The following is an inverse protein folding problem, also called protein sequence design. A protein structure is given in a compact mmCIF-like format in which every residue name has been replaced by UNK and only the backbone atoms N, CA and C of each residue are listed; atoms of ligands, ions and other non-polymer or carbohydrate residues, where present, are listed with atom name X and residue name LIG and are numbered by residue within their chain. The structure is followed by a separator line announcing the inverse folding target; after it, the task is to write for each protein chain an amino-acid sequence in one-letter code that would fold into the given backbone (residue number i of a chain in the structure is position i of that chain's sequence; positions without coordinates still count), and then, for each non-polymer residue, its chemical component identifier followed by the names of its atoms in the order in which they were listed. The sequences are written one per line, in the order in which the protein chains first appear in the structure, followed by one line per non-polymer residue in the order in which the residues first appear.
data_IF_321769594090
#
_entry.id   IF_321769594090
#
_cell.length_a   1.000
_cell.length_b   1.000
_cell.length_c   1.000
_cell.angle_alpha   90.00
_cell.angle_beta   90.00
_cell.angle_gamma   90.00
#
_symmetry.space_group_name_H-M   'P 1'
#
loop_
_entity.id
_entity.type
_entity.pdbx_description
1 polymer ?
#
# COMPACT_ATOMS: atom_id res chain seq x y z
N UNK A 1 -12.39 6.61 40.24
CA UNK A 1 -10.75 6.26 40.10
C UNK A 1 -10.71 5.25 39.04
N UNK A 2 -9.89 5.22 37.74
CA UNK A 2 -9.91 4.59 36.84
C UNK A 2 -8.92 3.15 37.54
N UNK A 3 -9.75 2.20 37.27
CA UNK A 3 -8.41 0.57 37.76
C UNK A 3 -7.06 0.76 36.92
N UNK A 4 -6.40 0.88 37.82
CA UNK A 4 -5.06 1.07 37.17
C UNK A 4 -4.75 -0.05 36.58
N UNK A 5 -5.46 -1.09 37.37
CA UNK A 5 -4.99 -3.08 36.79
C UNK A 5 -5.78 -2.68 35.05
N UNK A 6 -6.88 -2.33 35.25
CA UNK A 6 -8.00 -2.63 33.99
C UNK A 6 -6.88 -2.11 32.83
N UNK A 7 -6.28 -0.30 33.40
CA UNK A 7 -5.45 0.14 32.35
C UNK A 7 -4.67 -0.52 31.66
N UNK A 8 -3.85 -1.33 32.43
CA UNK A 8 -2.73 -2.07 31.94
C UNK A 8 -2.71 -2.96 31.28
N UNK A 9 -3.93 -4.10 32.11
CA UNK A 9 -4.43 -4.76 30.81
C UNK A 9 -4.99 -4.59 29.30
N UNK A 10 -6.04 -3.75 29.29
CA UNK A 10 -6.17 -3.11 28.05
C UNK A 10 -4.87 -2.17 27.25
N UNK A 11 -3.76 -1.86 27.74
CA UNK A 11 -2.54 -1.78 26.61
C UNK A 11 -2.08 -2.74 26.69
N UNK A 12 -2.09 -4.17 27.14
CA UNK A 12 -1.33 -5.01 27.13
C UNK A 12 -2.22 -6.27 26.00
N UNK A 13 -3.23 -6.08 26.27
CA UNK A 13 -4.22 -6.70 24.63
C UNK A 13 -3.70 -5.54 23.17
N UNK A 14 -3.75 -4.63 23.54
CA UNK A 14 -3.36 -3.67 22.53
C UNK A 14 -2.23 -3.84 22.39
N UNK A 15 -1.19 -4.12 22.41
CA UNK A 15 0.07 -4.41 21.94
C UNK A 15 0.49 -6.08 21.38
N UNK A 16 -0.54 -6.55 22.06
CA UNK A 16 -0.74 -8.58 21.40
C UNK A 16 -1.80 -7.80 19.65
N UNK A 17 -2.93 -7.25 20.02
CA UNK A 17 -3.42 -7.12 19.05
C UNK A 17 -2.52 -6.33 17.43
N UNK A 18 -1.66 -5.34 18.06
CA UNK A 18 -0.35 -4.78 17.62
C UNK A 18 -0.05 -5.73 16.74
N UNK A 19 0.67 -6.68 17.66
CA UNK A 19 1.67 -7.99 17.19
C UNK A 19 0.99 -8.98 16.20
N UNK A 20 -0.38 -9.29 16.31
CA UNK A 20 -1.32 -10.09 15.37
C UNK A 20 -1.42 -9.70 14.64
N UNK A 21 -2.55 -8.58 14.22
CA UNK A 21 -2.20 -7.73 12.91
C UNK A 21 -1.20 -7.63 11.83
N UNK A 22 -0.26 -7.11 12.80
CA UNK A 22 1.39 -6.71 12.58
C UNK A 22 1.73 -7.73 11.73
N UNK A 23 1.89 -9.30 11.78
CA UNK A 23 2.08 -10.15 11.42
C UNK A 23 0.86 -10.33 10.29
N UNK A 24 -0.16 -10.41 10.19
CA UNK A 24 -0.89 -10.48 8.70
C UNK A 24 -0.84 -9.02 7.91
N UNK A 25 -0.50 -8.08 8.67
CA UNK A 25 -0.13 -6.96 7.71
C UNK A 25 1.07 -6.83 6.89
N UNK A 26 2.04 -7.85 7.13
CA UNK A 26 3.51 -8.21 7.33
C UNK A 26 4.06 -6.43 7.29
N UNK A 27 4.28 -5.65 8.63
CA UNK A 27 4.74 -5.28 9.12
C UNK A 27 5.94 -5.21 9.61
N UNK A 28 7.57 -4.48 9.56
CA UNK A 28 8.33 -4.59 10.06
C UNK A 28 8.23 -4.66 11.69
N UNK A 29 9.07 -5.74 12.83
CA UNK A 29 9.93 -6.84 11.84
C UNK A 29 8.98 -8.68 11.33
N UNK A 30 7.36 -8.34 11.39
CA UNK A 30 6.91 -9.61 11.25
C UNK A 30 6.66 -9.61 9.64
N UNK A 31 7.64 -9.48 8.80
CA UNK A 31 7.36 -9.18 7.22
C UNK A 31 7.77 -10.14 6.79
N UNK A 32 8.85 -11.46 6.51
CA UNK A 32 9.41 -12.34 6.28
C UNK A 32 8.50 -13.09 5.27
N UNK A 33 7.56 -13.50 5.78
CA UNK A 33 6.85 -13.94 5.27
C UNK A 33 6.14 -13.82 3.93
N UNK A 34 5.57 -12.69 3.86
CA UNK A 34 5.34 -11.58 2.56
C UNK A 34 6.12 -11.51 1.32
N UNK A 35 7.16 -11.59 0.98
CA UNK A 35 7.62 -11.99 -0.31
C UNK A 35 8.00 -13.43 -0.45
N UNK A 36 7.80 -14.44 0.29
CA UNK A 36 8.26 -15.96 -0.43
C UNK A 36 6.79 -16.27 -0.57
N UNK A 37 5.43 -16.00 0.15
CA UNK A 37 4.21 -16.07 -0.19
C UNK A 37 4.11 -15.59 -1.69
N UNK A 38 3.66 -14.43 -1.80
CA UNK A 38 3.97 -13.36 -3.19
C UNK A 38 4.67 -14.03 -4.66
N UNK A 39 5.79 -14.48 -3.78
CA UNK A 39 6.50 -15.52 -5.29
C UNK A 39 6.09 -16.56 -5.50
N UNK A 40 5.84 -17.09 -4.84
CA UNK A 40 5.14 -18.57 -4.91
C UNK A 40 3.82 -18.84 -5.72
N UNK A 41 3.20 -17.56 -5.19
CA UNK A 41 1.48 -17.44 -5.80
C UNK A 41 1.37 -17.35 -6.76
N UNK A 42 0.06 -17.49 -7.75
CA UNK A 42 -0.28 -17.03 -8.83
C UNK A 42 -0.56 -16.09 -8.97
N UNK A 43 -0.41 -14.93 -10.17
CA UNK A 43 0.18 -13.49 -10.45
C UNK A 43 -1.38 -12.98 -9.44
N UNK A 44 -2.82 -13.81 -9.70
CA UNK A 44 -4.13 -13.27 -9.73
C UNK A 44 -4.18 -13.20 -8.18
N UNK A 45 -3.96 -14.50 -7.52
CA UNK A 45 -4.09 -14.52 -6.01
C UNK A 45 -3.28 -13.58 -5.39
N UNK A 46 -1.86 -12.94 -6.06
CA UNK A 46 -0.82 -12.44 -5.24
C UNK A 46 -1.75 -10.66 -5.19
N UNK A 47 -2.62 -10.62 -6.48
CA UNK A 47 -3.35 -9.14 -6.82
C UNK A 47 -4.33 -8.96 -5.91
N UNK A 48 -5.13 -10.13 -5.90
CA UNK A 48 -6.24 -9.98 -4.56
C UNK A 48 -5.79 -9.91 -3.23
N UNK A 49 -4.63 -10.71 -2.74
CA UNK A 49 -3.93 -10.68 -1.48
C UNK A 49 -3.35 -9.73 -1.34
N UNK A 50 -2.67 -8.98 -1.89
CA UNK A 50 -2.14 -8.02 -1.85
C UNK A 50 -2.68 -6.71 -1.48
N UNK A 51 -3.47 -6.59 -2.64
CA UNK A 51 -4.59 -5.54 -2.57
C UNK A 51 -5.47 -5.37 -1.75
N UNK A 52 -5.73 -6.62 -1.40
CA UNK A 52 -7.38 -6.01 -0.64
C UNK A 52 -7.50 -6.99 0.93
N UNK A 53 -6.93 -8.58 0.68
CA UNK A 53 -7.41 -9.33 1.73
C UNK A 53 -6.30 -8.68 2.91
N UNK A 54 -4.94 -8.54 2.54
CA UNK A 54 -4.13 -8.71 4.34
C UNK A 54 -4.39 -6.92 4.59
N UNK A 55 -4.52 -6.14 3.75
CA UNK A 55 -5.37 -5.09 4.21
C UNK A 55 -6.28 -4.49 4.74
N UNK A 56 -7.14 -5.22 4.36
CA UNK A 56 -8.47 -4.98 5.52
C UNK A 56 -8.54 -5.92 6.31
N UNK A 57 -8.37 -7.55 6.55
CA UNK A 57 -7.91 -8.36 7.23
C UNK A 57 -6.79 -7.82 8.49
N UNK A 58 -5.94 -7.43 7.76
CA UNK A 58 -5.02 -6.15 8.63
C UNK A 58 -5.02 -5.33 9.14
N UNK A 59 -4.86 -4.42 8.69
CA UNK A 59 -4.61 -2.94 9.08
C UNK A 59 -6.00 -2.28 9.17
N UNK A 60 -7.14 -2.88 8.23
CA UNK A 60 -8.07 -1.69 8.96
C UNK A 60 -8.86 -2.42 10.15
N UNK A 61 -9.37 -4.19 10.07
CA UNK A 61 -9.42 -4.30 11.15
C UNK A 61 -8.54 -3.94 12.32
N UNK A 62 -7.60 -4.02 12.72
CA UNK A 62 -6.55 -3.62 13.61
C UNK A 62 -6.72 -2.30 14.01
N UNK A 63 -6.69 -1.22 13.03
CA UNK A 63 -7.76 0.19 12.89
C UNK A 63 -9.01 0.48 13.75
N UNK A 64 -9.43 -0.10 13.48
CA UNK A 64 -11.18 -0.64 13.42
C UNK A 64 -11.24 -0.45 15.31
N UNK A 65 -10.31 -1.87 15.86
CA UNK A 65 -10.60 -2.31 17.00
C UNK A 65 -9.71 -1.22 18.23
N UNK A 66 -8.76 -0.99 17.67
CA UNK A 66 -7.93 0.42 18.28
C UNK A 66 -8.18 1.05 18.80
N UNK A 67 -9.14 2.39 17.59
CA UNK A 67 -9.18 3.50 18.01
C UNK A 67 -10.88 3.57 18.10
N UNK A 68 -11.78 2.04 18.02
CA UNK A 68 -13.26 2.15 17.96
C UNK A 68 -13.28 1.84 19.29
N UNK A 69 -12.83 0.25 19.77
CA UNK A 69 -13.29 -0.08 21.00
C UNK A 69 -12.43 0.31 22.10
N UNK A 70 -10.84 0.52 21.86
CA UNK A 70 -10.15 0.94 22.97
C UNK A 70 -9.71 1.63 23.31
N UNK A 71 -9.90 2.64 22.51
CA UNK A 71 -9.73 3.80 22.70
C UNK A 71 -7.79 4.20 22.66
N UNK A 72 -7.32 4.69 21.93
CA UNK A 72 -5.82 4.70 21.33
C UNK A 72 -5.04 5.57 21.98
N UNK A 73 -4.28 5.27 22.85
CA UNK A 73 -3.40 6.32 23.97
C UNK A 73 -2.02 6.92 23.08
N UNK A 74 -1.21 8.02 23.39
CA UNK A 74 -0.70 8.60 22.83
C UNK A 74 0.42 7.74 22.27
N UNK A 75 0.95 6.89 23.21
CA UNK A 75 2.06 6.08 23.55
C UNK A 75 1.95 4.87 22.65
N UNK A 76 1.04 4.30 22.65
CA UNK A 76 0.80 3.41 21.71
C UNK A 76 0.55 3.82 19.94
N UNK A 77 -0.21 4.92 19.84
CA UNK A 77 0.00 5.61 18.50
C UNK A 77 1.74 6.02 18.17
N UNK A 78 2.48 6.50 19.22
CA UNK A 78 4.24 6.46 18.79
C UNK A 78 4.15 5.19 18.31
N UNK A 79 4.34 4.25 19.15
CA UNK A 79 4.71 2.78 18.51
C UNK A 79 4.38 1.95 16.92
N UNK A 80 2.67 2.75 16.87
CA UNK A 80 2.34 2.69 15.43
C UNK A 80 3.07 3.70 14.46
N UNK A 81 3.72 4.77 14.67
CA UNK A 81 4.27 5.46 14.10
C UNK A 81 5.73 4.61 13.65
N UNK A 82 6.04 4.29 14.77
CA UNK A 82 7.67 3.75 14.50
C UNK A 82 7.45 2.82 13.47
N UNK A 83 6.33 1.72 13.69
CA UNK A 83 6.03 0.98 13.09
C UNK A 83 6.05 0.89 11.92
N UNK A 84 5.36 1.82 11.58
CA UNK A 84 5.28 2.50 10.13
C UNK A 84 6.45 3.10 9.42
N UNK A 85 7.29 3.70 10.51
CA UNK A 85 8.10 4.23 9.06
C UNK A 85 9.42 3.52 9.12
N UNK A 86 9.72 2.17 9.88
CA UNK A 86 10.72 1.36 10.03
C UNK A 86 10.24 0.00 8.71
N UNK A 87 8.97 0.27 8.19
CA UNK A 87 8.00 -0.53 7.31
C UNK A 87 8.30 -0.19 6.44
N UNK A 88 8.24 1.29 6.04
CA UNK A 88 8.31 1.88 4.80
C UNK A 88 10.04 2.44 4.12
N UNK A 89 11.05 2.17 5.37
CA UNK A 89 11.95 2.00 5.09
C UNK A 89 12.87 1.08 4.99
N UNK A 90 12.44 0.13 5.60
CA UNK A 90 12.99 -0.96 5.32
C UNK A 90 12.23 -1.80 3.93
N UNK A 91 11.05 -1.86 4.28
CA UNK A 91 10.39 -2.43 2.58
C UNK A 91 10.96 -1.95 1.25
N UNK A 92 11.29 -0.77 1.30
CA UNK A 92 11.75 -0.10 0.05
C UNK A 92 13.29 -0.17 -0.17
N UNK A 93 13.95 -0.49 0.88
CA UNK A 93 15.97 -0.46 0.74
C UNK A 93 15.38 -2.12 0.10
N UNK A 94 15.16 -3.03 0.77
CA UNK A 94 14.85 -4.78 0.24
C UNK A 94 14.17 -4.91 -1.03
N UNK A 95 13.14 -3.84 -1.13
CA UNK A 95 12.71 -3.65 -2.82
C UNK A 95 13.55 -3.32 -3.77
N UNK A 96 14.80 -2.48 -3.14
CA UNK A 96 15.67 -1.86 -4.21
C UNK A 96 17.21 -2.89 -4.72
N UNK A 97 17.24 -3.81 -4.21
CA UNK A 97 17.86 -5.21 -4.64
C UNK A 97 17.39 -6.33 -5.13
N UNK A 98 15.55 -6.48 -5.13
CA UNK A 98 15.10 -7.49 -6.16
C UNK A 98 15.72 -7.50 -7.59
N UNK A 99 15.40 -8.64 -8.34
CA UNK A 99 15.25 -8.73 -9.62
C UNK A 99 14.01 -9.39 -9.92
N UNK A 100 13.68 -10.65 -9.12
CA UNK A 100 12.19 -10.53 -9.44
C UNK A 100 11.14 -9.75 -9.02
N UNK A 101 10.90 -9.85 -10.57
CA UNK A 101 9.53 -8.98 -10.38
C UNK A 101 8.35 -9.01 -9.08
N UNK A 102 7.74 -10.10 -9.02
CA UNK A 102 6.93 -10.21 -7.94
C UNK A 102 7.35 -10.26 -6.44
N UNK A 103 8.61 -10.59 -6.25
CA UNK A 103 9.37 -9.99 -4.67
C UNK A 103 9.68 -8.53 -4.88
N UNK A 104 9.75 -8.06 -5.14
CA UNK A 104 9.85 -6.79 -5.61
C UNK A 104 8.71 -5.78 -5.30
N UNK A 105 7.58 -6.53 -5.85
CA UNK A 105 6.22 -5.57 -5.31
C UNK A 105 5.90 -6.18 -4.08
N UNK A 106 6.79 -7.49 -3.58
CA UNK A 106 5.90 -8.20 -2.41
C UNK A 106 6.95 -7.07 -1.35
N UNK A 107 7.70 -6.62 -1.02
CA UNK A 107 8.27 -5.81 -0.36
C UNK A 107 7.91 -4.19 -0.62
N UNK A 108 8.02 -3.67 -1.73
CA UNK A 108 6.76 -2.63 -1.91
C UNK A 108 5.72 -2.60 -1.30
N UNK A 109 4.32 -3.56 -1.38
CA UNK A 109 3.54 -4.05 -0.50
C UNK A 109 4.09 -3.16 1.59
N UNK A 110 4.99 -4.21 1.47
CA UNK A 110 5.79 -3.48 3.23
C UNK A 110 5.99 -2.21 3.66
N UNK A 111 6.80 -1.76 2.11
CA UNK A 111 6.98 -0.18 2.19
C UNK A 111 5.56 0.65 2.19
N UNK A 112 4.65 0.50 1.40
CA UNK A 112 3.64 1.19 0.92
C UNK A 112 2.41 0.93 2.17
N UNK A 113 2.77 -0.23 3.08
CA UNK A 113 1.93 -0.89 4.09
C UNK A 113 2.23 0.46 5.33
N UNK A 114 3.57 0.37 5.73
CA UNK A 114 3.99 2.01 6.32
C UNK A 114 3.37 3.03 6.27
N UNK A 115 3.33 3.55 4.99
CA UNK A 115 2.82 4.68 4.62
C UNK A 115 1.16 4.82 5.28
N UNK A 116 0.47 3.69 5.06
CA UNK A 116 -0.98 3.86 5.45
C UNK A 116 -1.00 4.04 7.29
N UNK A 117 0.01 2.73 7.77
CA UNK A 117 -0.12 2.76 9.32
C UNK A 117 0.40 4.01 10.04
N UNK A 118 1.39 4.75 9.07
CA UNK A 118 2.08 5.91 9.35
C UNK A 118 1.47 7.44 9.28
N UNK A 119 -0.14 7.31 8.82
CA UNK A 119 -0.89 8.80 8.04
C UNK A 119 -1.86 8.10 8.85
N UNK A 120 -2.30 7.49 9.73
CA UNK A 120 -3.40 6.74 10.83
C UNK A 120 -3.22 6.85 12.06
N UNK A 121 -1.53 6.64 12.34
CA UNK A 121 -0.79 6.95 13.78
C UNK A 121 -0.82 8.27 14.43
N UNK A 122 -0.62 8.90 13.09
CA UNK A 122 -0.59 10.19 13.70
C UNK A 122 -2.06 10.88 14.33
N UNK A 123 -3.42 9.99 14.37
CA UNK A 123 -3.95 10.17 14.95
C UNK A 123 -4.82 11.59 14.81
N UNK A 124 -4.94 12.28 13.72
CA UNK A 124 -5.50 13.84 13.07
C UNK A 124 -6.27 13.53 12.20
N UNK A 125 -7.26 14.48 11.68
CA UNK A 125 -8.23 14.30 10.87
C UNK A 125 -7.63 13.74 9.33
N UNK A 126 -6.25 14.71 9.06
CA UNK A 126 -5.98 14.74 7.92
C UNK A 126 -4.54 13.25 7.13
N UNK A 127 -4.06 12.68 8.24
CA UNK A 127 -3.45 11.76 8.63
C UNK A 127 -4.40 10.56 8.64
N UNK A 128 -5.74 10.20 9.14
CA UNK A 128 -6.31 9.13 8.87
C UNK A 128 -6.74 9.35 7.23
N UNK A 129 -7.67 10.37 6.86
CA UNK A 129 -7.69 10.58 5.77
C UNK A 129 -6.53 10.16 4.93
N UNK A 130 -5.28 10.71 4.88
CA UNK A 130 -4.42 9.86 3.83
C UNK A 130 -4.03 8.61 3.92
N UNK A 131 -3.94 7.92 4.93
CA UNK A 131 -4.02 6.97 5.40
C UNK A 131 -5.12 6.10 4.58
N UNK A 132 -6.43 6.06 4.96
CA UNK A 132 -7.13 5.57 4.29
C UNK A 132 -7.29 6.07 3.01
N UNK A 133 -6.84 6.85 2.35
CA UNK A 133 -6.95 7.24 0.72
C UNK A 133 -5.81 6.53 -0.15
N UNK A 134 -4.49 6.69 1.36
CA UNK A 134 -3.77 5.63 0.69
C UNK A 134 -3.56 4.32 0.25
N UNK A 135 -4.70 3.41 1.71
CA UNK A 135 -5.29 2.51 1.42
C UNK A 135 -5.79 1.78 0.32
N UNK A 136 -6.90 2.75 0.18
CA UNK A 136 -7.70 2.37 -1.42
C UNK A 136 -6.48 2.90 -2.50
N UNK A 137 -5.94 3.61 -2.44
CA UNK A 137 -4.87 3.88 -3.72
C UNK A 137 -4.05 2.46 -3.94
N UNK A 138 -3.20 2.08 -3.08
CA UNK A 138 -2.53 0.82 -2.97
C UNK A 138 -3.67 -0.38 -3.34
N UNK A 139 -4.77 -0.74 -3.23
CA UNK A 139 -5.32 -1.70 -2.93
C UNK A 139 -5.48 -1.81 -4.87
N UNK A 140 -5.23 -0.81 -5.53
CA UNK A 140 -5.82 -0.23 -6.66
C UNK A 140 -4.47 -0.65 -7.35
N UNK A 141 -3.27 0.14 -7.34
CA UNK A 141 -1.92 0.41 -7.97
C UNK A 141 -1.24 -1.06 -8.10
N UNK A 142 -1.37 -1.88 -6.58
CA UNK A 142 -0.91 -3.09 -6.46
C UNK A 142 -1.44 -4.20 -7.04
N UNK A 143 -3.11 -4.00 -6.86
CA UNK A 143 -3.70 -5.40 -7.94
C UNK A 143 -2.80 -4.93 -9.41
N UNK A 144 -3.19 -3.70 -9.86
CA UNK A 144 -2.43 -3.69 -11.35
C UNK A 144 -0.94 -4.04 -11.69
N UNK A 145 -0.05 -3.75 -10.81
CA UNK A 145 1.13 -4.13 -11.04
C UNK A 145 1.00 -5.40 -10.64
N UNK A 146 0.64 -6.01 -9.86
CA UNK A 146 0.59 -7.75 -10.06
C UNK A 146 0.14 -8.71 -10.83
N UNK A 147 -1.14 -7.92 -11.90
CA UNK A 147 -1.74 -8.39 -13.12
C UNK A 147 -0.89 -7.84 -14.09
N UNK A 148 0.24 -7.05 -13.80
CA UNK A 148 0.98 -6.42 -14.89
C UNK A 148 1.79 -7.50 -14.75
N UNK A 149 2.59 -8.32 -13.60
CA UNK A 149 4.00 -8.78 -13.74
C UNK A 149 3.32 -10.38 -14.03
N UNK A 150 2.22 -11.00 -14.11
CA UNK A 150 1.49 -12.03 -13.96
C UNK A 150 1.36 -12.01 -15.63
N UNK A 151 0.82 -11.13 -16.26
CA UNK A 151 1.13 -10.91 -18.04
C UNK A 151 2.80 -11.08 -18.39
N UNK A 152 3.49 -10.73 -17.42
CA UNK A 152 4.64 -10.85 -18.25
C UNK A 152 4.96 -12.14 -17.74
N UNK A 153 4.90 -12.97 -16.87
CA UNK A 153 5.12 -14.12 -16.36
C UNK A 153 4.57 -14.83 -17.39
N UNK A 154 3.26 -14.75 -17.96
CA UNK A 154 2.33 -15.38 -18.74
C UNK A 154 2.95 -15.82 -20.02
N UNK A 155 3.62 -14.59 -20.75
CA UNK A 155 4.19 -14.63 -21.80
C UNK A 155 5.87 -14.91 -21.94
N UNK A 156 6.31 -14.41 -20.98
CA UNK A 156 8.02 -14.66 -21.12
C UNK A 156 8.11 -16.10 -20.69
N UNK A 157 7.69 -16.71 -19.48
CA UNK A 157 7.88 -17.95 -19.17
C UNK A 157 8.65 -17.85 -17.74
N UNK A 158 9.14 -16.24 -17.43
CA UNK A 158 10.10 -15.43 -16.59
C UNK A 158 9.88 -14.70 -15.53
N UNK A 159 10.31 -14.23 -14.33
CA UNK A 159 9.68 -13.10 -13.31
C UNK A 159 11.12 -12.22 -13.15
N UNK A 160 12.33 -12.74 -13.88
CA UNK A 160 13.65 -12.14 -13.66
C UNK A 160 13.67 -10.70 -14.50
N UNK A 161 13.88 -9.58 -13.81
CA UNK A 161 13.84 -8.27 -14.63
C UNK A 161 14.93 -8.29 -15.77
N UNK A 162 16.03 -8.87 -15.43
CA UNK A 162 17.15 -8.97 -16.73
C UNK A 162 17.41 -9.91 -17.57
N UNK A 163 16.03 -10.42 -17.34
CA UNK A 163 15.83 -11.58 -18.84
C UNK A 163 14.59 -10.89 -19.64
N UNK A 164 13.40 -9.54 -18.98
CA UNK A 164 13.21 -9.08 -19.91
C UNK A 164 13.54 -8.00 -20.50
N UNK A 165 12.55 -7.26 -21.52
CA UNK A 165 13.18 -6.54 -21.96
C UNK A 165 12.44 -5.64 -23.48
N UNK A 166 12.05 -4.78 -24.26
CA UNK A 166 11.72 -4.28 -25.57
C UNK A 166 9.95 -4.78 -25.47
N UNK A 167 9.11 -4.83 -24.26
CA UNK A 167 8.00 -5.62 -24.06
C UNK A 167 6.95 -4.40 -24.87
N UNK A 168 7.37 -2.95 -24.52
CA UNK A 168 6.72 -1.99 -24.87
C UNK A 168 6.30 -1.70 -26.56
N UNK A 169 6.85 -2.72 -27.75
CA UNK A 169 6.88 -2.92 -29.10
C UNK A 169 5.96 -4.12 -28.73
N UNK A 170 5.93 -4.85 -28.58
CA UNK A 170 5.41 -5.95 -28.37
C UNK A 170 4.06 -6.49 -27.13
N UNK A 171 3.98 -5.79 -26.00
CA UNK A 171 2.54 -5.97 -25.26
C UNK A 171 2.76 -4.53 -24.62
N UNK A 172 1.70 -3.81 -25.83
CA UNK A 172 2.13 -2.20 -25.59
C UNK A 172 0.82 -2.07 -24.25
N UNK A 173 -0.07 -3.06 -24.29
CA UNK A 173 -1.14 -2.71 -22.71
C UNK A 173 -0.77 -2.76 -22.23
N UNK A 174 0.12 -4.15 -21.41
CA UNK A 174 0.60 -4.56 -20.83
C UNK A 174 1.91 -3.28 -20.01
N UNK A 175 2.84 -2.70 -20.87
CA UNK A 175 3.49 -1.82 -21.31
C UNK A 175 2.85 -0.75 -20.27
N UNK A 176 2.05 -0.12 -20.72
CA UNK A 176 1.32 1.24 -20.48
C UNK A 176 0.21 1.12 -18.89
N UNK A 177 -0.15 -0.32 -18.98
CA UNK A 177 -0.76 -0.97 -17.61
C UNK A 177 0.85 -0.69 -16.17
N UNK A 178 1.86 -1.31 -17.04
CA UNK A 178 2.63 -1.46 -15.67
C UNK A 178 2.99 0.50 -15.45
N UNK A 179 3.35 0.85 -16.58
CA UNK A 179 3.99 2.58 -16.59
C UNK A 179 2.78 3.15 -14.94
N UNK A 180 1.53 3.05 -15.71
CA UNK A 180 0.66 3.69 -14.53
C UNK A 180 1.12 3.43 -13.65
N UNK A 181 0.89 1.97 -12.86
CA UNK A 181 1.19 1.22 -11.54
C UNK A 181 2.22 1.87 -11.21
N UNK A 182 3.17 1.81 -12.05
CA UNK A 182 4.31 2.41 -11.82
C UNK A 182 4.52 3.65 -11.00
N UNK A 183 4.17 4.43 -12.28
CA UNK A 183 3.76 5.99 -11.96
C UNK A 183 2.75 6.16 -10.37
N UNK A 184 1.95 5.52 -10.32
CA UNK A 184 0.93 5.53 -9.25
C UNK A 184 1.83 5.19 -7.80
N UNK A 185 2.49 4.24 -7.64
CA UNK A 185 2.74 3.83 -6.32
C UNK A 185 4.60 4.26 -6.30
N UNK A 186 5.21 4.68 -7.00
CA UNK A 186 6.16 6.41 -6.72
C UNK A 186 5.55 7.51 -5.91
N UNK A 187 4.12 8.04 -6.16
CA UNK A 187 3.75 9.42 -6.29
C UNK A 187 4.03 10.41 -7.27
N UNK A 188 3.82 9.67 -8.43
CA UNK A 188 3.89 11.26 -9.43
C UNK A 188 2.73 11.57 -9.84
N UNK A 189 2.60 12.73 -9.77
CA UNK A 189 1.70 13.71 -10.24
C UNK A 189 1.39 13.33 -11.91
N UNK A 190 0.02 12.91 -11.94
CA UNK A 190 -1.54 13.19 -11.38
C UNK A 190 -1.77 12.38 -10.38
N UNK A 191 -1.03 10.82 -10.69
CA UNK A 191 -1.59 9.66 -10.11
C UNK A 191 -1.91 9.81 -8.15
N UNK A 192 -2.87 9.07 -8.30
CA UNK A 192 -3.67 8.70 -6.95
C UNK A 192 -2.81 9.12 -6.26
N UNK A 193 -1.86 7.87 -6.07
CA UNK A 193 -0.40 7.79 -5.14
C UNK A 193 -0.28 8.71 -4.86
N UNK A 194 0.27 9.77 -5.69
CA UNK A 194 0.89 11.42 -5.50
C UNK A 194 -0.15 11.66 -4.37
N UNK A 195 -1.20 11.81 -4.36
CA UNK A 195 -2.11 12.91 -3.50
C UNK A 195 -2.45 11.76 -2.20
N UNK A 196 -2.51 10.59 -1.96
CA UNK A 196 -2.54 10.04 -0.99
C UNK A 196 -1.37 10.06 0.16
N UNK A 197 0.04 10.39 -0.65
CA UNK A 197 1.28 10.34 0.17
C UNK A 197 1.55 11.72 0.37
N UNK A 198 1.23 12.69 -0.52
CA UNK A 198 1.69 14.47 -0.14
C UNK A 198 0.36 14.48 0.76
N UNK A 199 -0.65 14.11 1.31
CA UNK A 199 -1.41 14.43 2.51
C UNK A 199 -0.90 13.99 3.63
N UNK A 200 -0.70 12.60 3.47
CA UNK A 200 0.63 11.81 4.75
C UNK A 200 1.86 13.17 4.84
N UNK A 201 2.34 13.20 4.44
CA UNK A 201 3.39 14.39 4.55
C UNK A 201 2.76 15.50 5.05
N UNK A 202 2.20 16.19 4.25
CA UNK A 202 1.24 17.62 5.19
C UNK A 202 0.62 17.44 6.04
N UNK A 203 0.30 15.95 6.71
CA UNK A 203 -0.08 15.84 8.19
C UNK A 203 1.15 15.52 9.17
N UNK A 204 1.96 14.98 8.71
CA UNK A 204 3.25 14.72 9.46
C UNK A 204 3.31 16.21 10.07
N UNK A 205 3.90 17.43 8.87
CA UNK A 205 4.60 18.85 9.57
C UNK A 205 3.08 19.01 10.01
N UNK A 206 1.87 19.58 9.99
CA UNK A 206 1.06 19.98 10.78
C UNK A 206 1.15 19.28 12.36
N UNK A 207 1.37 17.95 12.53
CA UNK A 207 1.80 17.42 13.87
C UNK A 207 3.16 17.64 14.38
N UNK A 208 4.33 18.32 13.95
CA UNK A 208 5.60 18.68 13.87
C UNK A 208 6.32 17.60 13.89
N UNK A 209 5.59 16.48 13.46
CA UNK A 209 6.29 15.18 12.76
C UNK A 209 7.46 15.32 11.89
N UNK A 210 8.61 15.99 11.84
CA UNK A 210 9.20 16.72 10.39
C UNK A 210 10.33 15.36 10.07
N UNK A 211 10.70 14.70 11.05
CA UNK A 211 11.39 13.30 10.89
C UNK A 211 10.92 12.48 10.05
N UNK A 212 9.45 12.02 10.36
CA UNK A 212 8.63 11.39 9.94
C UNK A 212 8.04 11.50 8.39
N UNK A 213 7.68 12.81 8.09
CA UNK A 213 7.64 13.59 6.54
C UNK A 213 8.92 13.42 5.69
N UNK A 214 9.91 13.31 6.48
CA UNK A 214 11.05 14.42 5.49
C UNK A 214 11.68 12.07 5.22
N UNK A 215 11.22 10.92 5.99
CA UNK A 215 11.90 9.36 5.78
C UNK A 215 10.34 9.39 4.65
N UNK A 216 8.94 9.76 4.62
CA UNK A 216 8.52 9.64 3.81
C UNK A 216 8.43 10.09 2.34
N UNK A 217 9.43 11.31 2.22
CA UNK A 217 9.56 12.22 1.21
C UNK A 217 10.76 10.82 0.23
N UNK A 218 11.84 10.49 0.99
CA UNK A 218 13.15 10.04 0.85
C UNK A 218 12.55 8.56 0.28
N UNK A 219 11.63 8.24 1.15
CA UNK A 219 11.29 6.96 0.26
C UNK A 219 10.15 6.57 -0.76
N UNK A 220 9.70 7.71 -0.60
CA UNK A 220 8.69 8.30 -2.10
C UNK A 220 9.74 8.20 -2.83
N UNK A 221 10.94 8.97 -3.66
CA UNK A 221 12.13 8.99 -4.25
C UNK A 221 12.60 7.54 -4.14
N UNK A 222 13.01 6.94 -3.39
CA UNK A 222 13.73 5.39 -3.45
C UNK A 222 12.42 4.49 -4.41
N UNK A 223 10.76 4.43 -3.68
CA UNK A 223 10.08 3.95 -4.81
C UNK A 223 10.38 4.22 -6.59
N UNK A 224 9.95 5.44 -6.62
CA UNK A 224 10.52 6.25 -7.84
C UNK A 224 11.86 5.37 -8.79
N UNK A 225 13.05 5.47 -7.80
CA UNK A 225 13.91 4.82 -8.72
C UNK A 225 13.99 3.15 -8.35
N UNK A 226 13.28 2.54 -7.56
CA UNK A 226 12.98 1.30 -7.72
C UNK A 226 11.33 0.26 -8.73
N UNK A 227 11.00 2.14 -9.33
CA UNK A 227 10.32 1.36 -10.37
C UNK A 227 10.70 1.68 -11.59
N UNK A 228 11.60 2.77 -11.62
CA UNK A 228 12.31 3.04 -12.87
C UNK A 228 13.46 1.84 -13.04
N UNK A 229 13.83 1.26 -12.22
CA UNK A 229 14.15 -0.40 -12.39
C UNK A 229 13.29 -1.38 -13.41
N UNK A 230 12.29 -1.13 -12.90
CA UNK A 230 11.65 -2.15 -13.36
C UNK A 230 10.91 -1.94 -15.15
N UNK A 231 10.70 -0.22 -15.24
CA UNK A 231 10.29 -0.06 -16.46
C UNK A 231 11.88 -0.20 -16.98
N UNK A 232 12.80 0.70 -16.90
CA UNK A 232 14.03 0.24 -17.68
C UNK A 232 14.28 -1.27 -18.26
N UNK A 233 14.17 -1.85 -17.25
CA UNK A 233 14.64 -3.52 -17.44
C UNK A 233 14.06 -4.18 -17.71
N UNK A 234 12.55 -4.16 -17.41
CA UNK A 234 11.42 -5.40 -17.90
C UNK A 234 11.11 -4.78 -19.15
N UNK A 235 10.54 -3.19 -19.52
CA UNK A 235 9.85 -3.15 -21.04
C UNK A 235 10.49 -2.53 -21.55
N UNK A 236 11.28 -1.44 -21.34
CA UNK A 236 12.10 -0.41 -22.42
C UNK A 236 13.37 -0.55 -23.19
N UNK A 237 14.07 -1.89 -21.71
CA UNK A 237 15.59 -1.91 -22.54
C UNK A 237 15.74 -3.27 -23.03
N UNK A 238 16.95 -3.03 -23.45
CA UNK A 238 17.19 -4.32 -24.39
C UNK A 238 17.30 -5.29 -23.48
N UNK A 239 16.31 -6.51 -24.64
CA UNK A 239 16.22 -7.58 -23.96
C UNK A 239 17.43 -8.34 -24.53
N UNK A 240 18.26 -9.19 -23.38
CA UNK A 240 19.61 -10.30 -24.22
C UNK A 240 18.49 -11.68 -24.87
N UNK A 241 17.40 -11.66 -24.36
CA UNK A 241 16.58 -12.96 -25.10
C UNK A 241 15.99 -12.59 -26.27
N UNK A 242 16.20 -13.26 -27.69
CA UNK A 242 15.41 -13.13 -28.93
C UNK A 242 13.82 -13.78 -28.29
N UNK A 243 13.34 -12.74 -28.02
CA UNK A 243 11.62 -13.52 -28.24
C UNK A 243 10.78 -12.61 -29.75
N UNK A 244 11.05 -12.95 -30.47
CA UNK A 244 10.13 -13.17 -32.00
C UNK A 244 8.94 -13.21 -31.69
N UNK A 245 8.45 -14.10 -31.30
CA UNK A 245 7.15 -14.29 -31.35
C UNK A 245 6.30 -14.48 -30.34
N UNK A 246 6.68 -13.27 -29.45
CA UNK A 246 6.36 -12.87 -28.22
C UNK A 246 4.78 -12.05 -29.19
N UNK A 247 3.59 -12.36 -28.48
CA UNK A 247 2.13 -11.40 -28.66
C UNK A 247 1.86 -11.15 -27.31
N UNK A 248 0.96 -9.69 -27.34
CA UNK A 248 0.42 -9.32 -26.33
C UNK A 248 -0.65 -10.28 -25.50
N UNK A 249 -1.01 -10.27 -24.38
CA UNK A 249 -1.49 -11.01 -23.58
C UNK A 249 -3.42 -11.35 -24.19
N UNK A 250 -4.07 -11.99 -23.92
CA UNK A 250 -5.74 -12.21 -24.07
C UNK A 250 -6.18 -11.27 -23.31
N UNK A 251 -7.47 -10.72 -24.29
CA UNK A 251 -7.89 -9.52 -23.97
C UNK A 251 -8.55 -9.74 -22.45
N UNK A 252 -8.87 -10.71 -22.03
CA UNK A 252 -9.69 -11.19 -20.72
C UNK A 252 -8.40 -10.72 -19.42
N UNK A 253 -7.42 -10.54 -19.65
CA UNK A 253 -6.46 -10.10 -18.49
C UNK A 253 -6.20 -8.63 -18.94
N UNK A 254 -6.01 -8.38 -20.20
CA UNK A 254 -5.81 -6.61 -20.67
C UNK A 254 -7.28 -5.89 -19.98
N UNK A 255 -8.24 -6.45 -20.18
CA UNK A 255 -9.33 -5.72 -19.56
C UNK A 255 -9.33 -5.09 -18.05
N UNK A 256 -9.17 -5.74 -17.13
CA UNK A 256 -9.19 -5.74 -15.81
C UNK A 256 -7.95 -4.49 -15.56
N UNK A 257 -6.48 -5.05 -16.17
CA UNK A 257 -5.03 -4.23 -16.29
C UNK A 257 -5.67 -2.62 -16.42
N UNK A 258 -6.60 -2.43 -17.88
CA UNK A 258 -6.81 -0.99 -18.19
C UNK A 258 -7.84 -0.14 -17.49
N UNK A 259 -9.06 -1.13 -16.93
CA UNK A 259 -9.61 -0.62 -15.56
C UNK A 259 -9.22 -0.31 -14.55
N UNK A 260 -7.88 -0.95 -13.95
CA UNK A 260 -7.37 -0.23 -12.59
C UNK A 260 -6.14 0.68 -13.33
N UNK A 261 -5.67 0.85 -14.41
CA UNK A 261 -5.26 2.20 -15.07
C UNK A 261 -5.88 3.17 -14.89
N UNK A 262 -7.15 3.24 -15.56
CA UNK A 262 -8.06 4.11 -15.47
C UNK A 262 -8.33 4.77 -13.68
N UNK A 263 -8.46 3.60 -12.79
CA UNK A 263 -8.78 4.41 -11.54
C UNK A 263 -7.74 4.70 -11.12
N UNK A 264 -6.14 4.41 -11.17
CA UNK A 264 -4.99 5.57 -10.88
C UNK A 264 -5.19 6.60 -11.06
N UNK A 265 -5.30 7.37 -12.57
CA UNK A 265 -5.68 8.21 -12.70
C UNK A 265 -6.69 8.98 -12.24
N UNK A 266 -7.89 8.59 -12.21
CA UNK A 266 -8.82 9.32 -11.69
C UNK A 266 -9.66 9.17 -10.09
N UNK A 267 -8.89 8.14 -9.71
CA UNK A 267 -9.10 8.13 -8.13
C UNK A 267 -8.33 9.42 -7.43
N UNK A 268 -7.85 10.07 -7.95
CA UNK A 268 -7.62 11.64 -7.29
C UNK A 268 -8.86 12.59 -7.37
N UNK A 269 -10.41 12.47 -8.24
CA UNK A 269 -10.98 13.29 -8.18
C UNK A 269 -12.09 12.70 -6.66
N UNK A 270 -11.45 11.78 -6.04
CA UNK A 270 -12.24 11.16 -4.94
C UNK A 270 -12.03 12.66 -3.85
N UNK A 271 -11.16 12.92 -3.70
CA UNK A 271 -10.42 14.25 -2.82
C UNK A 271 -11.09 15.43 -3.16
N UNK A 272 -11.85 15.27 -4.50
CA UNK A 272 -12.54 16.84 -4.83
C UNK A 272 -13.92 16.99 -3.17
N UNK A 273 -13.79 18.11 -2.96
CA UNK A 273 -14.88 18.73 -1.61
C UNK A 273 -16.00 17.56 -1.72
N UNK A 274 -16.87 17.67 -2.74
CA UNK A 274 -18.53 17.24 -2.86
C UNK A 274 -18.74 15.58 -2.76
N UNK A 275 -17.38 15.12 -3.29
CA UNK A 275 -17.17 13.68 -3.53
C UNK A 275 -16.46 13.30 -2.40
N UNK A 276 -15.85 14.11 -1.92
CA UNK A 276 -14.55 13.29 -0.45
C UNK A 276 -16.04 13.37 0.71
N UNK A 277 -16.78 14.17 0.84
CA UNK A 277 -17.79 14.19 2.23
C UNK A 277 -18.96 13.05 2.13
N UNK A 278 -19.03 12.05 1.06
CA UNK A 278 -19.64 11.21 1.09
C UNK A 278 -19.17 9.97 0.93
N UNK A 279 -17.79 10.00 0.85
CA UNK A 279 -16.85 8.58 0.87
C UNK A 279 -15.67 8.83 1.73
N UNK A 280 -15.06 9.57 2.12
CA UNK A 280 -13.72 9.61 2.59
C UNK A 280 -14.05 10.53 4.30
N UNK A 281 -14.68 11.36 4.36
CA UNK A 281 -15.04 12.30 5.79
C UNK A 281 -15.82 11.41 6.24
N UNK A 282 -16.35 10.55 5.84
CA UNK A 282 -17.51 10.11 7.05
C UNK A 282 -16.87 9.05 7.19
N UNK A 283 -16.10 7.75 7.11
CA UNK A 283 -14.90 7.23 7.29
C UNK A 283 -14.04 7.71 8.11
N UNK A 284 -13.84 8.83 8.17
CA UNK A 284 -12.61 9.47 8.98
C UNK A 284 -13.57 9.87 10.50
N UNK A 285 -14.66 10.19 10.20
CA UNK A 285 -15.16 10.78 11.30
C UNK A 285 -15.40 9.98 12.54
N UNK A 286 -16.09 8.45 11.62
CA UNK A 286 -16.36 7.55 12.15
C UNK A 286 -15.08 6.82 13.10
N UNK A 287 -14.11 7.00 12.69
CA UNK A 287 -12.52 6.80 13.37
C UNK A 287 -12.38 7.83 14.41
N UNK A 288 -12.58 8.92 14.33
CA UNK A 288 -12.38 10.21 15.46
C UNK A 288 -13.84 9.86 16.45
N UNK A 289 -14.56 9.36 16.16
CA UNK A 289 -15.29 9.08 17.29
C UNK A 289 -14.53 8.13 18.38
N UNK A 290 -13.92 7.46 18.39
CA UNK A 290 -13.09 6.54 19.03
C UNK A 290 -14.10 5.79 19.82
N UNK A 291 -14.13 5.38 21.12
CA UNK A 291 -15.26 4.85 21.73
C UNK A 291 -16.48 4.79 22.09
N UNK A 292 -17.01 6.60 21.31
CA UNK A 292 -18.45 6.94 21.42
C UNK A 292 -19.36 5.82 20.64
N UNK A 293 -18.52 5.31 19.69
CA UNK A 293 -18.42 4.99 17.75
C UNK A 293 -20.05 3.28 18.44
N UNK A 294 -18.47 2.80 19.38
CA UNK A 294 -19.12 1.35 20.16
C UNK A 294 -20.05 1.47 20.86
N UNK A 295 -20.12 2.78 21.35
CA UNK A 295 -21.31 2.53 22.53
C UNK A 295 -22.70 2.77 22.24
N UNK A 296 -22.40 3.93 20.87
CA UNK A 296 -23.77 3.67 20.00
C UNK A 296 -24.31 2.72 19.43
N UNK A 297 -23.34 1.85 18.61
CA UNK A 297 -23.68 0.45 18.66
C UNK A 297 -24.16 -0.40 19.27
N UNK A 298 -24.05 -0.82 19.80
CA UNK A 298 -24.72 -1.11 21.82
C UNK A 298 -25.34 -0.66 22.33
N UNK A 299 -26.03 0.21 22.11
CA UNK A 299 -27.22 1.31 22.91
C UNK A 299 -28.24 0.65 21.73
N UNK A 300 -27.89 0.67 20.30
CA UNK A 300 -29.28 0.19 19.06
C UNK A 300 -29.10 -0.91 19.20
N UNK A 301 -28.80 -1.86 20.32
CA UNK A 301 -29.09 -3.46 20.26
C UNK A 301 -30.13 -3.66 21.14
#
# INVERSE_FOLDING_TARGET
MVDVNKLYFIKFISLLLIVGFGVKSALVPFHSWLPDAHTSAPATISAMSSGVLIKTLGIYAMVRILFNIFGVEQKILSIIVILGLLSMFVGVILALYQWDYKRLLAYHSISQVGYIILGIGLATPLGILGGLFHLMNHSVFKSLLFLTSGATEYTLGTKDLRKMGELNKKMPFTTFSALIGSMSISGVPPFNGFWSKLIIIVACIQTKQYFAGFIATIVSFLTLSSFTKVLKYGFYGKSEVNYENIKEVPGAMIVPMIILSLCCIFMGLLLLPHIRQYFLDNVVNILKQGTIYATKVFELR
#
